data_IF_625665923375
#
_entry.id   IF_625665923375
#
_cell.length_a   1.000
_cell.length_b   1.000
_cell.length_c   1.000
_cell.angle_alpha   90.00
_cell.angle_beta   90.00
_cell.angle_gamma   90.00
#
_symmetry.space_group_name_H-M   'P 1'
#
loop_
_entity.id
_entity.type
_entity.pdbx_description
1 polymer ?
#
# COMPACT_ATOMS: atom_id res chain seq x y z
N UNK A 1 7.71 -34.63 -16.95
CA UNK A 1 7.53 -33.95 -15.99
C UNK A 1 8.42 -33.81 -14.72
N UNK A 2 9.91 -33.74 -14.32
CA UNK A 2 10.73 -33.84 -13.15
C UNK A 2 10.33 -33.72 -12.01
N UNK A 3 10.03 -34.56 -10.95
CA UNK A 3 9.20 -34.12 -9.36
C UNK A 3 10.41 -33.41 -8.65
N UNK A 4 10.55 -32.34 -8.93
CA UNK A 4 11.68 -31.43 -8.29
C UNK A 4 10.55 -31.61 -6.93
N UNK A 5 11.59 -31.87 -5.78
CA UNK A 5 11.21 -32.00 -4.34
C UNK A 5 12.83 -31.06 -3.97
N UNK A 6 12.43 -29.70 -3.55
CA UNK A 6 13.19 -29.02 -2.73
C UNK A 6 13.47 -28.67 -1.54
N UNK A 7 14.32 -29.83 -1.20
CA UNK A 7 14.57 -29.74 0.82
C UNK A 7 14.61 -28.00 0.66
N UNK A 8 14.12 -27.79 1.65
CA UNK A 8 14.88 -26.38 2.16
C UNK A 8 15.69 -26.99 3.78
N UNK A 9 16.98 -26.64 3.65
CA UNK A 9 18.01 -27.07 5.37
C UNK A 9 17.16 -25.91 6.08
N UNK A 10 16.05 -25.80 6.17
CA UNK A 10 15.43 -24.97 7.17
C UNK A 10 14.94 -25.82 8.31
N UNK A 11 15.18 -24.82 9.83
CA UNK A 11 14.35 -25.25 11.53
C UNK A 11 13.48 -24.63 11.67
N UNK A 12 12.16 -25.37 11.86
CA UNK A 12 10.68 -25.08 12.32
C UNK A 12 10.80 -24.05 13.76
N UNK A 13 10.60 -22.68 14.06
CA UNK A 13 10.29 -22.09 14.94
C UNK A 13 9.04 -22.54 15.45
N UNK A 14 9.36 -23.16 17.05
CA UNK A 14 8.00 -23.65 17.93
C UNK A 14 8.02 -22.07 18.54
N UNK A 15 6.96 -21.32 18.52
CA UNK A 15 6.47 -20.25 18.90
C UNK A 15 4.92 -20.72 20.10
N UNK A 16 4.70 -20.75 21.24
CA UNK A 16 3.76 -20.69 22.09
C UNK A 16 2.79 -19.89 21.55
N UNK A 17 1.52 -20.34 21.23
CA UNK A 17 0.23 -19.27 20.90
C UNK A 17 0.02 -18.74 19.62
N UNK A 18 0.50 -20.05 18.58
CA UNK A 18 0.37 -19.81 17.16
C UNK A 18 -1.07 -19.97 16.95
N UNK A 19 -1.37 -18.77 15.99
CA UNK A 19 -3.14 -18.72 15.42
C UNK A 19 -3.27 -19.88 14.90
N UNK A 20 -4.71 -20.01 15.22
CA UNK A 20 -5.35 -21.11 14.45
C UNK A 20 -5.57 -21.15 13.14
N UNK A 21 -6.19 -21.64 12.33
CA UNK A 21 -5.68 -21.60 11.10
C UNK A 21 -7.29 -21.65 10.79
N UNK A 22 -8.13 -20.71 11.04
CA UNK A 22 -9.42 -20.03 10.86
C UNK A 22 -9.72 -18.70 10.63
N UNK A 23 -10.81 -18.83 9.42
CA UNK A 23 -11.32 -17.15 9.20
C UNK A 23 -12.35 -16.96 10.18
N UNK A 24 -12.23 -15.97 10.88
CA UNK A 24 -13.04 -14.99 11.79
C UNK A 24 -13.89 -13.99 10.86
N UNK A 25 -15.06 -14.06 10.79
CA UNK A 25 -15.30 -12.72 10.43
C UNK A 25 -14.92 -11.54 11.86
N UNK A 26 -14.55 -10.32 11.11
CA UNK A 26 -14.15 -9.12 12.41
C UNK A 26 -15.03 -7.68 11.83
N UNK A 27 -15.19 -7.18 12.89
CA UNK A 27 -15.59 -6.10 12.52
C UNK A 27 -14.82 -5.06 11.87
N UNK A 28 -15.32 -4.47 10.45
CA UNK A 28 -13.89 -3.26 10.14
C UNK A 28 -13.67 -2.25 10.99
N UNK A 29 -12.41 -2.11 11.08
CA UNK A 29 -11.91 -0.22 12.24
C UNK A 29 -13.01 0.74 11.55
N UNK A 30 -12.50 1.65 12.68
CA UNK A 30 -13.26 2.85 12.32
C UNK A 30 -11.72 3.88 11.49
N UNK A 31 -10.59 3.54 12.09
CA UNK A 31 -9.80 4.36 12.04
C UNK A 31 -8.64 3.47 11.18
N UNK A 32 -8.21 4.37 9.89
CA UNK A 32 -6.67 2.92 9.22
C UNK A 32 -5.18 4.34 9.27
N UNK A 33 -4.75 3.91 9.00
CA UNK A 33 -3.51 4.72 9.26
C UNK A 33 -2.16 3.85 8.01
N UNK A 34 -2.31 5.37 6.97
CA UNK A 34 -0.72 4.81 6.30
C UNK A 34 0.77 5.34 7.18
N UNK A 35 1.33 4.39 7.31
CA UNK A 35 3.02 4.94 8.08
C UNK A 35 4.08 4.74 6.82
N UNK A 36 4.57 5.98 6.45
CA UNK A 36 5.60 6.28 5.19
C UNK A 36 6.60 5.44 5.54
N UNK A 37 6.82 5.11 7.04
CA UNK A 37 8.15 4.13 7.88
C UNK A 37 8.22 3.37 7.40
N UNK A 38 7.17 2.44 6.68
CA UNK A 38 6.85 1.00 6.45
C UNK A 38 7.56 0.96 5.22
N UNK A 39 7.70 1.72 4.68
CA UNK A 39 7.93 2.23 3.43
C UNK A 39 9.65 2.38 2.84
N UNK A 40 10.77 1.20 3.15
CA UNK A 40 12.07 1.63 3.11
C UNK A 40 12.18 2.15 1.71
N UNK A 41 13.27 3.83 1.58
CA UNK A 41 14.24 4.33 0.45
C UNK A 41 12.73 5.65 -0.27
N UNK A 42 11.40 5.76 1.08
CA UNK A 42 10.48 6.49 0.33
C UNK A 42 11.00 7.85 0.99
N UNK A 43 10.88 8.84 0.23
CA UNK A 43 10.51 10.43 0.91
C UNK A 43 9.41 10.83 0.98
N UNK A 44 8.16 10.99 1.98
CA UNK A 44 6.83 10.86 1.65
C UNK A 44 6.65 12.68 1.78
N UNK A 45 5.85 12.97 0.63
CA UNK A 45 5.16 13.76 0.09
C UNK A 45 3.86 13.87 0.22
N UNK A 46 3.06 14.40 1.34
CA UNK A 46 2.19 14.44 1.45
C UNK A 46 1.18 15.45 0.49
N UNK A 47 0.12 14.85 0.16
CA UNK A 47 -0.74 15.46 -1.17
C UNK A 47 -2.09 15.76 -0.51
N UNK A 48 -2.35 15.46 0.53
CA UNK A 48 -3.81 15.60 1.23
C UNK A 48 -3.45 16.34 2.37
N UNK A 49 -4.70 17.09 2.91
CA UNK A 49 -4.57 18.12 4.15
C UNK A 49 -5.32 17.27 5.00
N UNK A 50 -5.56 17.96 6.36
CA UNK A 50 -6.84 17.22 7.25
C UNK A 50 -7.75 17.80 7.10
N UNK A 51 -9.00 17.22 7.42
CA UNK A 51 -10.42 17.34 6.91
C UNK A 51 -10.46 16.76 5.24
N UNK A 52 -9.80 16.78 4.67
CA UNK A 52 -9.66 16.54 3.01
C UNK A 52 -10.56 15.01 2.64
N UNK A 53 -11.71 14.57 2.56
CA UNK A 53 -12.45 13.10 2.00
C UNK A 53 -11.55 12.84 0.66
N UNK A 54 -11.34 11.44 0.71
CA UNK A 54 -10.42 10.66 -0.04
C UNK A 54 -11.35 9.67 0.06
N UNK A 55 -11.31 9.20 -1.72
CA UNK A 55 -12.04 7.70 -1.96
C UNK A 55 -11.04 6.53 -1.32
N UNK A 56 -11.51 5.27 -1.37
CA UNK A 56 -10.76 3.93 -2.01
C UNK A 56 -9.72 4.31 -3.04
N UNK A 57 -8.36 4.01 -3.24
CA UNK A 57 -7.61 4.74 -4.27
C UNK A 57 -7.18 5.72 -4.53
N UNK A 58 -7.69 6.83 -3.78
CA UNK A 58 -6.78 8.34 -3.83
C UNK A 58 -5.64 8.18 -3.39
N UNK A 59 -4.85 9.16 -3.48
CA UNK A 59 -3.24 9.16 -3.39
C UNK A 59 -3.48 10.02 -2.25
N UNK A 60 -2.71 9.52 -1.05
CA UNK A 60 -2.60 10.49 0.29
C UNK A 60 -1.08 11.31 0.58
N UNK A 61 0.06 10.58 -0.38
CA UNK A 61 1.13 11.16 -0.50
C UNK A 61 1.89 10.08 -1.44
N UNK A 62 2.82 11.42 -1.93
CA UNK A 62 3.73 10.44 -3.38
C UNK A 62 5.19 10.63 -2.51
N UNK A 63 6.08 9.42 -3.54
CA UNK A 63 7.72 9.65 -3.16
C UNK A 63 8.05 10.91 -3.85
N UNK A 64 8.63 11.78 -3.30
CA UNK A 64 9.71 13.03 -3.78
C UNK A 64 10.54 12.51 -4.63
N UNK A 65 11.20 11.45 -4.55
CA UNK A 65 12.20 11.78 -5.31
C UNK A 65 10.91 10.81 -6.72
N UNK A 66 10.42 10.22 -6.99
CA UNK A 66 9.48 9.57 -7.80
C UNK A 66 8.01 10.12 -7.81
N UNK A 67 7.54 11.56 -8.29
CA UNK A 67 6.33 11.97 -7.72
C UNK A 67 4.85 10.60 -8.45
N UNK A 68 5.24 9.94 -9.37
CA UNK A 68 4.67 8.84 -10.22
C UNK A 68 4.19 7.55 -9.16
N UNK A 69 4.90 7.61 -8.37
CA UNK A 69 4.57 6.56 -7.17
C UNK A 69 4.04 7.18 -6.05
N UNK A 70 2.87 7.40 -6.35
CA UNK A 70 1.63 7.69 -5.21
C UNK A 70 1.45 6.24 -4.80
N UNK A 71 0.84 6.42 -2.89
CA UNK A 71 0.40 5.69 -2.24
C UNK A 71 -1.06 6.18 -2.07
N UNK A 72 -1.73 5.19 -2.53
CA UNK A 72 -3.43 5.38 -2.06
C UNK A 72 -3.94 4.97 -0.72
N UNK A 73 -5.09 5.35 -0.83
CA UNK A 73 -5.85 5.60 0.61
C UNK A 73 -6.49 3.84 0.68
N UNK A 74 -6.25 3.02 1.69
CA UNK A 74 -7.07 1.51 2.07
C UNK A 74 -8.44 1.56 1.89
N UNK A 75 -8.98 2.97 1.97
CA UNK A 75 -10.26 2.96 2.57
C UNK A 75 -10.82 4.32 2.45
N UNK A 76 -12.29 4.13 1.79
CA UNK A 76 -13.10 5.70 1.52
C UNK A 76 -12.93 6.68 3.05
N UNK A 77 -13.44 7.81 3.09
CA UNK A 77 -13.36 8.47 4.15
C UNK A 77 -12.57 10.12 4.39
N UNK A 78 -12.52 10.57 5.54
CA UNK A 78 -11.94 11.48 5.96
C UNK A 78 -10.79 11.54 6.99
N UNK A 79 -9.56 12.53 5.92
CA UNK A 79 -8.36 12.69 6.75
C UNK A 79 -8.77 13.19 8.08
N UNK A 80 -8.12 12.52 9.16
CA UNK A 80 -7.94 13.21 10.56
C UNK A 80 -7.48 13.92 11.17
N UNK A 81 -6.12 12.94 10.53
CA UNK A 81 -4.80 14.34 10.96
C UNK A 81 -3.40 13.56 10.06
N UNK A 82 -2.20 14.49 9.78
CA UNK A 82 -0.94 13.81 9.26
C UNK A 82 -0.06 14.69 10.40
N UNK A 83 -0.15 12.81 11.48
CA UNK A 83 0.84 13.11 12.25
C UNK A 83 2.54 13.64 11.77
N UNK A 84 3.00 14.47 12.12
CA UNK A 84 4.31 15.27 11.73
C UNK A 84 5.40 14.75 13.37
N UNK A 85 6.18 14.60 12.87
CA UNK A 85 7.22 14.31 14.34
C UNK A 85 8.62 15.50 14.38
N UNK A 86 9.60 15.22 14.82
CA UNK A 86 11.19 15.43 15.23
C UNK A 86 11.61 16.37 13.63
N UNK A 87 11.59 17.24 13.23
CA UNK A 87 12.15 18.00 12.33
C UNK A 87 11.19 17.77 10.66
N UNK A 88 10.03 17.62 11.31
CA UNK A 88 8.52 17.44 10.21
C UNK A 88 8.61 16.33 9.82
N UNK A 89 9.09 15.31 10.06
CA UNK A 89 9.46 14.02 9.50
C UNK A 89 7.67 13.32 9.78
N UNK A 90 7.08 13.05 8.56
CA UNK A 90 6.00 12.42 8.37
C UNK A 90 5.96 11.16 9.11
N UNK A 91 5.08 10.40 10.65
CA UNK A 91 5.15 9.74 10.96
C UNK A 91 3.85 8.69 10.41
N UNK A 92 2.55 9.55 10.21
CA UNK A 92 1.48 8.45 9.72
C UNK A 92 0.70 9.32 8.98
N UNK A 93 -0.42 9.15 8.12
CA UNK A 93 -1.54 9.61 7.43
C UNK A 93 -2.77 9.16 8.23
N UNK A 94 -3.84 9.70 8.87
CA UNK A 94 -4.89 8.90 9.51
C UNK A 94 -6.09 9.21 8.56
N UNK A 95 -7.14 7.96 8.55
CA UNK A 95 -8.33 8.27 7.94
C UNK A 95 -9.04 7.89 8.38
N UNK A 96 -10.49 8.25 9.23
CA UNK A 96 -11.27 7.63 9.34
C UNK A 96 -12.27 7.10 8.33
N UNK A 97 -12.48 5.73 8.52
CA UNK A 97 -13.77 5.22 7.23
C UNK A 97 -15.06 5.66 7.47
N UNK A 98 -15.37 5.64 5.98
CA UNK A 98 -17.35 5.99 6.12
C UNK A 98 -17.97 4.90 6.35
N UNK A 99 -19.39 4.95 6.56
CA UNK A 99 -20.18 3.78 6.61
C UNK A 99 -19.81 2.95 5.30
N UNK A 100 -20.14 3.82 4.45
CA UNK A 100 -20.47 3.26 3.09
C UNK A 100 -18.82 3.46 2.34
N UNK A 101 -18.16 2.44 1.74
CA UNK A 101 -16.94 2.55 1.14
C UNK A 101 -17.40 3.15 -0.87
N UNK A 102 -16.73 3.98 -0.92
CA UNK A 102 -16.69 4.85 -2.12
C UNK A 102 -15.02 3.95 -2.71
N UNK A 103 -15.36 3.92 -3.79
CA UNK A 103 -14.13 3.37 -4.43
C UNK A 103 -13.68 4.19 -5.99
N UNK A 104 -12.48 4.58 -5.91
CA UNK A 104 -12.04 5.45 -7.56
C UNK A 104 -11.95 3.53 -8.70
N UNK A 105 -13.00 4.13 -9.15
CA UNK A 105 -13.23 2.72 -10.47
C UNK A 105 -12.58 2.93 -11.85
N UNK A 106 -11.28 2.14 -11.90
CA UNK A 106 -9.84 1.97 -12.37
C UNK A 106 -10.31 1.48 -13.72
N UNK A 107 -11.62 0.77 -14.09
CA UNK A 107 -12.07 -0.12 -15.13
C UNK A 107 -11.29 -1.80 -15.32
N UNK A 108 -12.37 -2.20 -15.58
CA UNK A 108 -12.30 -3.50 -15.66
C UNK A 108 -11.53 -3.71 -17.44
N UNK A 109 -10.13 -3.81 -17.37
CA UNK A 109 -9.21 -4.08 -18.51
C UNK A 109 -8.83 -5.75 -18.74
N UNK A 110 -9.01 -5.38 -19.91
CA UNK A 110 -8.45 -6.87 -20.40
C UNK A 110 -7.11 -7.54 -20.18
N UNK A 111 -6.67 -8.07 -19.50
CA UNK A 111 -5.12 -8.72 -19.76
C UNK A 111 -4.80 -9.27 -20.58
N UNK A 112 -4.90 -9.59 -21.28
CA UNK A 112 -4.57 -10.80 -22.58
C UNK A 112 -4.20 -9.55 -23.67
N UNK A 113 -4.54 -8.14 -23.74
CA UNK A 113 -4.38 -7.27 -24.79
C UNK A 113 -3.44 -5.99 -24.36
N UNK A 114 -3.27 -5.86 -22.88
CA UNK A 114 -2.38 -4.56 -22.62
C UNK A 114 -0.65 -4.81 -22.71
N UNK A 115 -0.67 -3.44 -23.41
CA UNK A 115 0.85 -3.69 -23.05
C UNK A 115 1.94 -3.54 -21.77
N UNK A 116 3.13 -3.62 -21.54
CA UNK A 116 3.84 -3.65 -20.48
C UNK A 116 3.45 -2.30 -19.40
N UNK A 117 3.23 -1.20 -20.57
CA UNK A 117 3.50 0.26 -20.06
C UNK A 117 2.05 0.86 -19.75
N UNK A 118 1.23 -0.18 -20.32
CA UNK A 118 -0.66 0.10 -20.30
C UNK A 118 -0.59 -0.07 -18.27
N UNK A 119 -0.42 -1.27 -18.17
CA UNK A 119 -0.43 -2.17 -17.00
C UNK A 119 0.48 -1.46 -15.82
N UNK A 120 1.56 -0.82 -16.18
CA UNK A 120 2.26 0.29 -15.56
C UNK A 120 1.52 0.83 -14.49
N UNK A 121 0.93 1.95 -16.28
CA UNK A 121 0.44 3.09 -15.38
C UNK A 121 -0.85 2.99 -14.98
N UNK A 122 -1.60 1.59 -15.09
CA UNK A 122 -2.66 1.70 -14.42
C UNK A 122 -2.56 1.28 -12.74
N UNK A 123 -1.08 0.47 -12.36
CA UNK A 123 -0.78 0.49 -11.42
C UNK A 123 0.08 1.73 -10.61
N UNK A 124 0.61 2.71 -11.17
CA UNK A 124 1.10 4.03 -11.04
C UNK A 124 -0.49 4.76 -10.66
N UNK A 125 -1.42 4.54 -11.47
CA UNK A 125 -2.50 5.85 -11.22
C UNK A 125 -3.32 5.14 -10.30
N UNK A 126 -3.35 3.61 -9.73
CA UNK A 126 -4.03 3.13 -8.56
C UNK A 126 -3.19 2.99 -7.24
N UNK A 127 -2.33 3.56 -7.37
CA UNK A 127 -1.15 4.04 -5.90
C UNK A 127 -0.67 2.73 -5.42
N UNK A 128 -0.89 1.63 -6.02
CA UNK A 128 -0.49 0.33 -5.40
C UNK A 128 1.00 -0.31 -6.13
N UNK A 129 1.53 0.38 -6.91
CA UNK A 129 2.88 0.52 -7.42
C UNK A 129 4.22 0.54 -6.29
N UNK A 130 3.68 1.27 -5.23
CA UNK A 130 4.97 1.93 -4.14
C UNK A 130 4.81 0.29 -3.22
N UNK A 131 3.99 -0.39 -3.29
CA UNK A 131 3.75 -1.32 -2.65
C UNK A 131 4.64 -2.58 -2.99
N UNK A 132 5.25 -2.68 -4.21
CA UNK A 132 6.02 -3.50 -4.41
C UNK A 132 7.23 -3.48 -4.03
N UNK A 133 8.37 -4.32 -3.59
CA UNK A 133 9.22 -4.27 -3.04
C UNK A 133 10.26 -4.96 -4.04
N UNK A 134 11.35 -4.16 -4.57
CA UNK A 134 12.68 -4.49 -5.24
C UNK A 134 13.74 -5.77 -4.38
N UNK A 135 13.65 -6.66 -4.80
CA UNK A 135 14.86 -7.44 -4.42
C UNK A 135 16.37 -6.74 -4.75
N UNK A 136 17.56 -7.01 -4.05
CA UNK A 136 17.53 -7.55 -2.74
C UNK A 136 17.30 -6.39 -1.39
N UNK A 137 17.04 -5.28 -2.07
CA UNK A 137 17.15 -4.32 -0.89
C UNK A 137 15.53 -4.22 0.08
N UNK A 138 14.43 -4.58 -0.53
CA UNK A 138 13.39 -4.80 -0.13
C UNK A 138 12.80 -3.01 -0.34
N UNK A 139 13.09 -2.24 -1.29
CA UNK A 139 13.07 -0.73 -1.73
C UNK A 139 12.33 -0.86 -2.37
N UNK A 140 11.19 0.46 -1.97
CA UNK A 140 9.84 0.28 -2.78
C UNK A 140 10.34 0.39 -4.36
N UNK A 141 9.14 -0.05 -5.35
CA UNK A 141 9.54 -0.22 -6.71
C UNK A 141 10.07 1.02 -7.13
N UNK A 142 10.20 2.15 -8.72
CA UNK A 142 10.11 3.06 -9.40
C UNK A 142 9.88 2.55 -10.37
N UNK A 143 9.15 2.90 -11.53
CA UNK A 143 8.71 2.78 -12.79
C UNK A 143 10.01 2.35 -13.70
N UNK A 144 11.13 3.65 -13.51
CA UNK A 144 12.24 3.52 -14.19
C UNK A 144 13.25 2.31 -14.04
N UNK A 145 12.83 1.38 -12.91
CA UNK A 145 13.81 0.23 -12.80
C UNK A 145 13.32 -1.22 -12.59
#
# INVERSE_FOLDING_TARGET
MANVIKLRKGLDINLIGCAQEQLLPVKPSKEYALVPDDFTGLTPKVVVREGDHVRAGDPLFVDKGCPEVSFASPVSGSVTSVERGERRKVLRVKVVADEQQEFVDFGIKDLAGLSADEVKDCLLKAGLFGFINQLPYAVSTRPDT
#
